data_IF_439229343621
#
_entry.id   IF_439229343621
#
_cell.length_a   1.000
_cell.length_b   1.000
_cell.length_c   1.000
_cell.angle_alpha   90.00
_cell.angle_beta   90.00
_cell.angle_gamma   90.00
#
_symmetry.space_group_name_H-M   'P 1'
#
loop_
_entity.id
_entity.type
_entity.pdbx_description
1 polymer ?
#
# COMPACT_ATOMS: atom_id res chain seq x y z
N UNK A 1 15.03 2.68 14.19
CA UNK A 1 13.96 2.21 15.55
C UNK A 1 13.08 1.19 14.95
N UNK A 2 13.04 -0.06 15.40
CA UNK A 2 12.02 -0.93 15.64
C UNK A 2 10.67 -0.96 15.82
N UNK A 3 9.83 -0.78 15.12
CA UNK A 3 8.08 -0.61 15.24
C UNK A 3 7.74 -0.74 16.61
N UNK A 4 7.55 -0.33 17.81
CA UNK A 4 6.32 -1.57 18.68
C UNK A 4 5.01 -2.25 18.34
N UNK A 5 4.69 -2.24 16.83
CA UNK A 5 4.04 -3.19 16.42
C UNK A 5 4.48 -4.30 16.28
N UNK A 6 6.05 -4.84 16.75
CA UNK A 6 6.95 -6.02 16.69
C UNK A 6 7.26 -6.73 17.83
N UNK A 7 7.40 -5.63 19.17
CA UNK A 7 7.92 -6.25 20.38
C UNK A 7 6.77 -5.52 21.29
N UNK A 8 6.85 -5.89 23.08
CA UNK A 8 6.34 -5.47 23.58
C UNK A 8 7.04 -4.24 24.25
N UNK A 9 7.19 -3.02 25.06
CA UNK A 9 7.25 -1.98 25.76
C UNK A 9 8.40 -2.55 25.81
N UNK A 10 8.79 -3.16 27.05
CA UNK A 10 9.88 -3.63 27.77
C UNK A 10 11.07 -4.06 26.95
N UNK A 11 10.61 -4.93 25.99
CA UNK A 11 11.87 -5.66 25.51
C UNK A 11 12.53 -4.37 23.82
N UNK A 12 11.29 -3.72 23.71
CA UNK A 12 11.59 -2.34 22.48
C UNK A 12 12.99 -1.54 23.48
N UNK A 13 12.61 -1.56 24.81
CA UNK A 13 13.15 -0.60 25.74
C UNK A 13 14.73 -1.07 26.06
N UNK A 14 14.65 -2.66 26.38
CA UNK A 14 16.06 -3.29 26.35
C UNK A 14 16.99 -3.65 25.15
N UNK A 15 15.98 -3.66 23.75
CA UNK A 15 17.06 -3.15 22.85
C UNK A 15 17.66 -1.48 22.44
N UNK A 16 17.44 -0.41 23.01
CA UNK A 16 17.46 0.84 22.97
C UNK A 16 18.50 1.28 24.48
N UNK A 17 18.08 0.64 25.48
CA UNK A 17 19.31 0.85 26.75
C UNK A 17 19.74 -0.61 27.24
N UNK A 18 19.66 -1.37 26.87
CA UNK A 18 20.43 -2.91 27.27
C UNK A 18 19.63 -3.58 28.36
N UNK A 19 19.65 -4.87 28.67
CA UNK A 19 19.11 -5.40 29.66
C UNK A 19 18.83 -5.45 30.84
N UNK A 20 19.99 -4.31 31.58
CA UNK A 20 20.15 -4.03 32.42
C UNK A 20 19.28 -2.79 32.66
N UNK A 21 17.95 -3.20 33.49
CA UNK A 21 17.02 -2.68 33.69
C UNK A 21 16.92 -1.96 35.04
N UNK A 22 18.06 -1.73 35.63
CA UNK A 22 18.74 -0.87 37.00
C UNK A 22 19.07 0.50 36.50
N UNK A 23 19.73 0.26 35.27
CA UNK A 23 20.03 1.83 35.08
C UNK A 23 19.34 2.44 33.73
N UNK A 24 17.81 1.99 33.57
CA UNK A 24 17.10 2.99 32.68
C UNK A 24 16.89 4.38 33.37
N UNK A 25 16.57 5.21 32.57
CA UNK A 25 16.51 6.60 32.94
C UNK A 25 14.79 6.22 33.32
N UNK A 26 14.44 6.83 34.88
CA UNK A 26 13.47 7.04 35.40
C UNK A 26 12.21 7.22 34.66
N UNK A 27 12.31 8.00 33.50
CA UNK A 27 10.79 7.79 32.47
C UNK A 27 10.75 6.98 31.45
N UNK A 28 11.77 6.15 31.29
CA UNK A 28 11.77 4.67 30.86
C UNK A 28 10.92 3.93 31.32
N UNK A 29 11.29 3.64 32.64
CA UNK A 29 10.69 3.11 33.47
C UNK A 29 9.08 3.33 34.26
N UNK A 30 8.72 4.75 34.24
CA UNK A 30 7.68 4.88 34.07
C UNK A 30 6.53 4.58 33.00
N UNK A 31 7.08 4.72 31.91
CA UNK A 31 5.98 4.18 30.64
C UNK A 31 6.39 2.81 30.92
N UNK A 32 7.17 1.89 31.01
CA UNK A 32 7.37 0.64 31.60
C UNK A 32 6.08 0.57 32.59
N UNK A 33 6.31 0.65 33.59
CA UNK A 33 5.37 1.07 34.41
C UNK A 33 3.71 0.92 34.09
N UNK A 34 4.02 2.39 33.34
CA UNK A 34 2.47 2.19 32.41
C UNK A 34 1.89 0.75 31.42
N UNK A 35 2.65 0.61 30.75
CA UNK A 35 2.69 -0.77 30.22
C UNK A 35 2.39 -1.65 31.05
N UNK A 36 2.52 -2.17 32.26
CA UNK A 36 2.90 -3.27 33.07
C UNK A 36 1.61 -2.91 33.70
N UNK A 37 0.81 -1.76 33.90
CA UNK A 37 -0.53 -1.09 34.15
C UNK A 37 0.05 -1.35 36.32
N UNK A 38 1.25 -0.83 36.32
CA UNK A 38 1.80 -0.42 37.84
C UNK A 38 1.13 0.75 38.43
N UNK A 39 0.13 1.20 38.68
CA UNK A 39 -0.15 2.52 39.14
C UNK A 39 0.81 3.03 40.28
N UNK A 40 1.22 2.07 41.05
CA UNK A 40 1.56 2.30 42.37
C UNK A 40 3.55 2.58 42.08
N UNK A 41 4.03 2.11 41.14
CA UNK A 41 5.57 2.14 40.51
C UNK A 41 4.92 3.77 39.76
N UNK A 42 4.42 3.56 38.97
CA UNK A 42 4.22 4.69 38.62
C UNK A 42 4.29 6.40 39.27
N UNK A 43 3.25 6.12 40.45
CA UNK A 43 3.16 7.23 40.96
C UNK A 43 4.84 7.39 42.03
N UNK A 44 5.65 5.95 42.45
CA UNK A 44 6.94 6.27 43.07
C UNK A 44 7.92 6.78 42.27
N UNK A 45 8.12 6.25 40.87
CA UNK A 45 8.67 6.95 39.81
C UNK A 45 8.37 8.42 39.69
N UNK A 46 7.42 8.77 39.75
CA UNK A 46 7.19 10.28 39.35
C UNK A 46 6.82 10.90 40.94
N UNK A 47 7.70 10.40 41.80
CA UNK A 47 7.25 11.03 42.94
C UNK A 47 9.09 11.63 42.85
N UNK A 48 10.07 10.32 42.38
CA UNK A 48 11.42 10.87 42.16
C UNK A 48 11.58 11.80 41.04
N UNK A 49 11.27 12.08 39.82
CA UNK A 49 10.90 12.93 38.52
C UNK A 49 10.46 13.95 39.22
N UNK A 50 9.82 14.72 40.52
CA UNK A 50 8.68 15.50 40.77
C UNK A 50 10.08 16.94 41.04
N UNK A 51 11.44 17.21 40.52
CA UNK A 51 11.90 18.01 41.39
C UNK A 51 11.32 19.51 41.48
N UNK A 52 10.65 20.03 40.55
CA UNK A 52 10.30 20.94 40.40
C UNK A 52 8.62 21.23 41.24
N UNK A 53 8.46 20.21 42.28
CA UNK A 53 7.37 20.29 42.89
C UNK A 53 6.13 20.60 42.59
N UNK A 54 5.87 20.44 41.70
CA UNK A 54 4.59 20.41 40.03
C UNK A 54 3.31 19.52 41.05
N UNK A 55 3.78 18.29 41.63
CA UNK A 55 3.39 16.93 41.96
C UNK A 55 3.45 15.97 40.87
N UNK A 56 2.68 14.82 41.31
CA UNK A 56 2.74 13.35 40.79
C UNK A 56 1.94 13.67 39.58
N UNK A 57 0.84 14.18 39.68
CA UNK A 57 0.10 13.72 38.33
C UNK A 57 0.63 15.07 37.53
N UNK A 58 0.89 15.87 37.72
CA UNK A 58 1.85 17.03 36.86
C UNK A 58 3.16 16.31 36.03
N UNK A 59 3.41 15.23 37.01
CA UNK A 59 4.98 14.91 36.81
C UNK A 59 4.55 14.11 35.76
N UNK A 60 3.35 12.95 35.92
CA UNK A 60 3.35 11.56 34.91
C UNK A 60 2.86 12.58 33.97
N UNK A 61 1.95 13.75 33.55
CA UNK A 61 1.36 14.25 32.06
C UNK A 61 2.50 14.98 31.35
N UNK A 62 3.90 15.33 31.75
CA UNK A 62 4.69 15.64 31.07
C UNK A 62 5.58 14.77 30.58
N UNK A 63 5.83 14.06 31.70
CA UNK A 63 6.97 12.82 31.63
C UNK A 63 6.89 11.92 30.46
N UNK A 64 7.53 12.35 28.95
CA UNK A 64 7.77 11.17 27.87
C UNK A 64 9.21 10.69 27.76
N UNK A 65 9.49 9.79 27.36
CA UNK A 65 10.33 9.19 26.81
C UNK A 65 10.33 8.82 25.39
N UNK A 66 11.51 8.86 24.15
CA UNK A 66 11.49 9.06 22.90
C UNK A 66 10.19 9.35 22.19
N UNK A 67 9.83 9.93 23.00
CA UNK A 67 8.27 11.33 22.27
C UNK A 67 7.10 10.08 22.28
N UNK A 68 7.18 9.15 23.30
CA UNK A 68 5.92 8.32 24.11
C UNK A 68 5.68 9.33 25.63
N UNK A 69 4.17 9.01 25.78
CA UNK A 69 4.29 9.96 27.37
C UNK A 69 3.54 8.58 28.02
N UNK A 70 3.29 7.80 28.88
CA UNK A 70 2.40 7.51 30.18
C UNK A 70 1.16 6.87 29.10
N UNK A 71 0.43 7.72 29.16
CA UNK A 71 -1.04 7.54 28.02
C UNK A 71 -0.70 6.93 27.07
N UNK A 72 0.44 6.76 25.87
CA UNK A 72 0.66 5.67 24.66
C UNK A 72 1.50 4.68 25.64
N UNK A 73 1.40 4.59 26.47
CA UNK A 73 2.40 3.45 26.95
C UNK A 73 1.38 1.99 27.55
N UNK A 74 0.50 3.03 28.36
CA UNK A 74 -0.88 2.48 29.10
C UNK A 74 -1.54 1.06 28.02
N UNK A 75 -1.79 0.17 28.84
CA UNK A 75 -2.40 -1.43 28.31
C UNK A 75 -3.93 -1.34 29.56
N UNK A 76 -3.39 -0.91 31.02
CA UNK A 76 -4.66 -0.99 31.55
C UNK A 76 -5.96 -0.39 32.19
N UNK A 77 -7.10 -0.62 32.12
CA UNK A 77 -8.01 0.38 32.46
C UNK A 77 -7.85 1.50 33.22
N UNK A 78 -7.12 0.50 34.61
CA UNK A 78 -7.32 1.63 35.88
C UNK A 78 -6.21 2.60 35.48
N UNK A 79 -5.12 2.61 34.88
CA UNK A 79 -4.17 3.65 34.23
C UNK A 79 -4.81 4.94 33.65
N UNK A 80 -5.22 4.25 32.25
CA UNK A 80 -6.36 5.05 31.70
C UNK A 80 -6.94 5.88 32.53
N UNK A 81 -7.37 5.84 33.11
CA UNK A 81 -8.71 6.15 34.60
C UNK A 81 -7.82 7.51 35.15
N UNK A 82 -6.50 6.97 36.31
CA UNK A 82 -5.78 7.62 36.66
C UNK A 82 -5.14 8.64 35.89
N UNK A 83 -4.87 8.32 34.17
CA UNK A 83 -4.08 9.62 33.03
C UNK A 83 -5.15 10.50 33.00
N UNK A 84 -6.37 10.04 32.77
CA UNK A 84 -7.64 10.76 32.37
C UNK A 84 -8.20 11.77 33.34
N UNK A 85 -8.36 11.19 34.87
CA UNK A 85 -9.46 11.96 35.65
C UNK A 85 -8.36 12.75 36.74
N UNK A 86 -7.07 12.07 36.44
CA UNK A 86 -6.35 12.69 37.62
C UNK A 86 -5.12 13.40 37.26
N UNK A 87 -4.32 12.93 36.02
CA UNK A 87 -3.64 13.61 35.89
C UNK A 87 -3.93 14.94 34.21
N UNK A 88 -4.89 14.73 33.98
CA UNK A 88 -5.76 15.40 32.85
C UNK A 88 -5.15 15.73 31.64
N UNK A 89 -4.59 14.53 31.20
CA UNK A 89 -3.54 14.16 29.92
C UNK A 89 -5.13 14.11 28.67
N UNK A 90 -4.52 14.90 27.78
CA UNK A 90 -5.53 14.71 26.47
C UNK A 90 -5.44 13.65 26.13
N UNK A 91 -6.60 13.25 25.65
CA UNK A 91 -6.64 11.59 25.49
C UNK A 91 -6.63 11.75 23.19
N UNK A 92 -6.28 12.58 23.05
CA UNK A 92 -6.12 12.64 21.37
C UNK A 92 -4.91 13.33 21.41
N UNK A 93 -4.10 14.01 22.14
CA UNK A 93 -2.53 14.05 22.19
C UNK A 93 -1.72 13.02 20.87
N UNK A 94 -1.42 13.07 20.14
CA UNK A 94 -0.22 12.65 19.77
C UNK A 94 1.21 12.46 20.19
N UNK A 95 1.99 11.16 19.81
CA UNK A 95 2.89 11.04 20.26
C UNK A 95 4.17 11.65 19.66
N UNK A 96 5.30 12.39 19.90
CA UNK A 96 6.08 13.05 19.06
C UNK A 96 7.10 11.71 18.34
N UNK A 97 6.69 10.98 17.90
CA UNK A 97 7.34 9.45 17.01
C UNK A 97 7.17 10.29 15.37
N UNK A 98 8.18 9.80 14.78
CA UNK A 98 7.67 9.76 13.86
C UNK A 98 5.95 9.37 13.20
N UNK A 99 5.93 8.15 13.78
CA UNK A 99 4.32 7.88 13.38
C UNK A 99 2.97 8.30 14.07
N UNK A 100 3.57 9.90 14.97
CA UNK A 100 2.92 10.16 16.03
C UNK A 100 1.56 9.84 16.01
N UNK A 101 1.48 8.31 16.81
CA UNK A 101 0.11 7.59 16.84
C UNK A 101 -0.55 8.02 18.22
N UNK A 102 -1.12 8.34 17.82
CA UNK A 102 -2.76 8.59 19.32
C UNK A 102 -2.44 7.45 20.25
N UNK A 103 -3.23 7.76 21.54
CA UNK A 103 -3.29 6.50 22.49
C UNK A 103 -3.90 5.72 22.50
N UNK A 104 -5.37 6.29 21.67
CA UNK A 104 -6.53 4.93 20.84
C UNK A 104 -5.44 4.18 20.24
N UNK A 105 -5.59 4.72 19.44
CA UNK A 105 -4.31 3.91 17.72
C UNK A 105 -3.71 2.62 18.55
N UNK A 106 -2.64 2.99 19.43
CA UNK A 106 -1.84 2.45 20.47
C UNK A 106 -2.35 1.10 21.34
N UNK A 107 -3.66 1.89 21.90
CA UNK A 107 -4.76 0.80 22.48
C UNK A 107 -5.43 -0.18 21.42
N UNK A 108 -5.62 0.56 20.21
CA UNK A 108 -6.39 -0.54 19.38
C UNK A 108 -5.37 -1.82 18.94
N UNK A 109 -3.67 -0.91 18.75
CA UNK A 109 -2.39 -1.99 18.41
C UNK A 109 -2.31 -3.43 18.92
N UNK A 110 -2.45 -2.83 20.47
CA UNK A 110 -2.55 -3.81 21.53
C UNK A 110 -3.67 -4.28 21.76
N UNK A 111 -4.72 -4.30 21.30
CA UNK A 111 -6.00 -5.07 21.64
C UNK A 111 -6.78 -4.41 23.32
N UNK A 112 -6.55 -4.36 23.28
CA UNK A 112 -6.99 -3.52 24.77
C UNK A 112 -8.34 -2.79 24.77
N UNK A 113 -8.87 -4.16 24.56
CA UNK A 113 -10.59 -3.55 24.26
C UNK A 113 -11.26 -2.74 25.56
N UNK A 114 -10.97 -2.94 26.60
CA UNK A 114 -11.73 -2.19 27.61
C UNK A 114 -10.91 -0.59 27.46
N UNK A 115 -9.76 -0.58 27.65
CA UNK A 115 -9.01 0.57 26.80
C UNK A 115 -9.36 1.34 25.88
N UNK A 116 -9.47 0.69 24.68
CA UNK A 116 -10.36 1.04 23.89
C UNK A 116 -11.80 2.00 23.89
N UNK A 117 -12.27 1.69 24.45
CA UNK A 117 -14.06 1.58 24.88
C UNK A 117 -13.80 3.16 25.73
N UNK A 118 -12.87 3.06 26.61
CA UNK A 118 -12.51 3.90 27.70
C UNK A 118 -12.63 5.50 27.24
N UNK A 119 -11.14 5.15 26.33
CA UNK A 119 -10.76 6.26 25.07
C UNK A 119 -11.82 6.64 24.41
N UNK A 120 -12.67 6.03 23.82
CA UNK A 120 -13.68 6.47 22.87
C UNK A 120 -15.00 7.20 23.77
N UNK A 121 -15.06 6.33 24.56
CA UNK A 121 -16.00 7.03 26.02
C UNK A 121 -15.78 8.45 26.58
N UNK A 122 -14.04 9.09 26.44
CA UNK A 122 -13.93 10.28 26.82
C UNK A 122 -13.14 10.79 26.15
N UNK A 123 -14.15 11.26 24.51
CA UNK A 123 -13.53 11.59 23.98
C UNK A 123 -12.19 11.93 23.08
N UNK A 124 -12.41 10.19 23.16
CA UNK A 124 -11.22 10.01 21.43
C UNK A 124 -11.50 9.91 20.49
N UNK A 125 -10.50 10.69 19.53
CA UNK A 125 -11.20 10.88 17.96
C UNK A 125 -11.18 9.66 17.20
N UNK A 126 -12.29 8.43 16.79
CA UNK A 126 -12.46 7.67 15.77
C UNK A 126 -11.96 7.88 14.21
N UNK A 127 -12.06 9.13 14.01
CA UNK A 127 -11.40 9.55 12.58
C UNK A 127 -10.23 9.96 12.16
N UNK A 128 -9.50 10.18 13.33
CA UNK A 128 -8.32 10.14 12.91
C UNK A 128 -7.77 9.68 11.64
N UNK A 129 -7.37 10.77 10.79
CA UNK A 129 -6.57 9.64 9.65
C UNK A 129 -5.13 10.19 9.54
N UNK A 130 -4.44 9.18 9.22
CA UNK A 130 -2.91 9.20 8.86
C UNK A 130 -2.46 9.71 7.13
N UNK A 131 -1.03 9.31 7.50
CA UNK A 131 -0.50 9.39 5.97
C UNK A 131 -1.25 8.41 5.00
N UNK A 132 -1.86 8.64 3.89
CA UNK A 132 -2.20 7.92 3.13
C UNK A 132 -3.92 7.40 3.42
N UNK A 133 -4.18 8.49 4.55
CA UNK A 133 -6.11 8.22 5.09
C UNK A 133 -6.02 7.20 5.70
N UNK A 134 -4.97 6.19 6.15
CA UNK A 134 -5.13 5.66 6.91
C UNK A 134 -5.82 5.52 8.38
N UNK A 135 -6.64 4.82 8.93
CA UNK A 135 -8.07 5.12 9.70
C UNK A 135 -7.28 4.01 10.94
N UNK A 136 -7.86 4.04 11.93
CA UNK A 136 -8.04 3.17 13.30
C UNK A 136 -8.48 2.09 13.18
N UNK A 137 -10.04 1.76 12.04
CA UNK A 137 -10.38 0.50 11.86
C UNK A 137 -9.38 -0.21 10.66
N UNK A 138 -8.66 0.42 9.99
CA UNK A 138 -7.54 -0.25 9.12
C UNK A 138 -6.59 -0.83 9.94
N UNK A 139 -6.01 -0.42 10.80
CA UNK A 139 -5.05 -0.96 12.33
C UNK A 139 -6.12 -2.35 12.66
N UNK A 140 -7.05 -2.08 13.10
CA UNK A 140 -7.73 -2.82 14.08
C UNK A 140 -8.26 -4.62 13.33
N UNK A 141 -8.69 -4.05 11.75
CA UNK A 141 -8.58 -5.25 10.89
C UNK A 141 -6.70 -5.32 10.22
N UNK A 142 -6.07 -5.11 10.35
CA UNK A 142 -4.36 -5.62 9.92
C UNK A 142 -4.40 -6.12 11.17
N UNK A 143 -4.48 -5.66 12.65
CA UNK A 143 -4.24 -6.79 13.73
C UNK A 143 -5.39 -7.96 14.07
N UNK A 144 -6.58 -8.06 13.46
CA UNK A 144 -7.35 -9.19 14.00
C UNK A 144 -7.99 -8.70 14.71
N UNK A 145 -8.17 -7.83 15.21
CA UNK A 145 -8.65 -7.20 16.63
C UNK A 145 -10.55 -7.21 16.05
N UNK A 146 -11.39 -8.50 16.27
CA UNK A 146 -12.56 -8.51 15.65
C UNK A 146 -13.64 -7.92 16.69
N UNK A 147 -13.59 -8.05 18.29
CA UNK A 147 -14.00 -6.84 18.87
C UNK A 147 -14.06 -5.51 18.63
N UNK A 148 -13.08 -4.93 18.54
CA UNK A 148 -12.32 -3.70 18.37
C UNK A 148 -13.32 -3.31 17.26
N UNK A 149 -13.22 -3.69 16.31
CA UNK A 149 -13.68 -3.67 14.41
C UNK A 149 -15.32 -3.52 14.99
N UNK A 150 -15.53 -4.24 15.88
CA UNK A 150 -17.10 -4.47 15.85
C UNK A 150 -17.53 -2.68 16.76
N UNK A 151 -16.83 -2.58 17.57
CA UNK A 151 -16.87 -1.84 18.41
C UNK A 151 -16.71 0.09 17.30
N UNK A 152 -16.00 -0.39 16.88
CA UNK A 152 -15.69 1.15 15.55
C UNK A 152 -16.52 0.94 15.04
N UNK A 153 -16.44 0.43 14.28
CA UNK A 153 -18.21 -0.11 13.47
C UNK A 153 -19.61 0.76 13.99
N UNK A 154 -19.58 0.17 15.24
CA UNK A 154 -21.20 0.42 15.83
C UNK A 154 -20.81 2.24 16.51
N UNK A 155 -19.70 3.10 16.55
CA UNK A 155 -19.11 4.17 16.71
C UNK A 155 -19.22 4.86 15.67
N UNK A 156 -19.53 4.31 14.64
CA UNK A 156 -19.79 5.22 12.98
C UNK A 156 -18.51 5.64 12.32
N UNK A 157 -17.69 4.12 12.06
CA UNK A 157 -16.72 4.37 11.60
C UNK A 157 -16.85 3.98 9.87
N UNK A 158 -16.43 4.42 9.18
CA UNK A 158 -16.44 3.70 7.97
C UNK A 158 -16.12 3.19 7.64
N UNK A 159 -16.58 1.89 7.04
CA UNK A 159 -16.67 0.57 7.14
C UNK A 159 -15.54 0.18 5.91
N UNK A 160 -15.31 0.63 5.24
CA UNK A 160 -14.34 0.57 3.89
C UNK A 160 -13.13 1.12 4.16
N UNK A 161 -13.27 2.29 5.11
CA UNK A 161 -12.24 3.43 5.26
C UNK A 161 -12.06 4.51 4.41
N UNK A 162 -11.43 5.08 4.78
CA UNK A 162 -11.08 6.41 3.46
C UNK A 162 -9.92 6.35 2.60
N UNK A 163 -9.33 5.12 2.77
CA UNK A 163 -7.95 4.88 1.95
C UNK A 163 -8.22 4.57 0.86
N UNK A 164 -7.26 5.35 -0.19
CA UNK A 164 -7.20 5.25 -1.50
C UNK A 164 -6.49 3.63 -1.75
N UNK A 165 -5.84 3.67 -0.79
CA UNK A 165 -3.96 2.78 -0.76
C UNK A 165 -4.94 1.01 -0.81
N UNK A 166 -5.71 1.17 0.35
CA UNK A 166 -6.00 -0.34 1.28
C UNK A 166 -7.53 -0.20 1.49
N UNK A 167 -8.24 -1.20 2.03
CA UNK A 167 -9.59 -1.31 3.16
C UNK A 167 -9.29 -2.18 3.98
N UNK A 168 -10.14 -2.10 4.79
CA UNK A 168 -10.05 -2.97 6.26
C UNK A 168 -10.26 -4.42 5.62
N UNK A 169 -11.46 -4.71 5.16
CA UNK A 169 -11.50 -5.86 4.47
C UNK A 169 -10.64 -6.36 4.46
N UNK A 170 -9.97 -5.61 2.72
CA UNK A 170 -8.74 -6.44 2.72
C UNK A 170 -7.46 -6.60 3.11
N UNK A 171 -6.70 -5.99 3.94
CA UNK A 171 -6.04 -6.10 5.24
C UNK A 171 -6.76 -7.25 6.09
N UNK A 172 -7.30 -7.62 6.35
CA UNK A 172 -8.07 -8.78 7.12
C UNK A 172 -7.91 -9.95 6.68
N UNK A 173 -8.77 -9.84 5.10
CA UNK A 173 -8.46 -10.85 4.04
C UNK A 173 -6.88 -10.96 3.68
N UNK A 174 -6.05 -10.37 3.79
CA UNK A 174 -4.65 -10.66 3.21
C UNK A 174 -3.94 -11.82 4.63
N UNK A 175 -4.51 -11.50 6.34
CA UNK A 175 -3.94 -11.79 7.01
C UNK A 175 -5.19 -13.09 7.53
N UNK A 176 -5.69 -13.31 6.34
CA UNK A 176 -6.65 -14.78 6.40
C UNK A 176 -7.61 -14.67 8.08
N UNK A 177 -7.89 -13.40 8.60
CA UNK A 177 -8.49 -13.06 9.87
C UNK A 177 -10.14 -13.13 9.78
N UNK A 178 -10.58 -14.44 9.70
CA UNK A 178 -11.94 -14.67 9.28
C UNK A 178 -13.01 -14.34 10.09
N UNK A 179 -12.97 -14.21 11.10
CA UNK A 179 -13.97 -13.73 12.13
C UNK A 179 -13.74 -12.01 11.99
N UNK A 180 -12.59 -11.72 11.45
CA UNK A 180 -12.75 -10.26 11.51
C UNK A 180 -13.58 -9.65 9.77
N UNK A 181 -13.06 -10.58 8.90
CA UNK A 181 -13.69 -10.26 7.37
C UNK A 181 -15.41 -10.58 7.69
N UNK A 182 -15.60 -11.57 8.16
CA UNK A 182 -17.53 -11.80 8.74
C UNK A 182 -18.09 -10.44 9.39
N UNK A 183 -17.41 -10.18 10.61
CA UNK A 183 -17.87 -8.64 10.81
C UNK A 183 -18.09 -7.38 9.77
N UNK A 184 -16.94 -7.22 9.37
CA UNK A 184 -16.99 -6.08 8.11
C UNK A 184 -17.52 -6.32 7.04
N UNK A 185 -18.07 -7.67 6.81
CA UNK A 185 -18.93 -8.32 5.76
C UNK A 185 -20.50 -7.99 6.11
N UNK A 186 -20.38 -8.19 7.43
CA UNK A 186 -21.79 -8.24 8.44
C UNK A 186 -22.16 -6.67 8.24
N UNK A 187 -21.36 -5.38 8.71
CA UNK A 187 -21.83 -4.09 8.47
C UNK A 187 -21.67 -3.88 6.68
N UNK A 188 -21.71 -4.00 5.89
CA UNK A 188 -21.68 -4.24 4.27
C UNK A 188 -20.44 -3.49 3.59
N UNK A 189 -19.52 -3.76 3.94
CA UNK A 189 -17.77 -3.78 3.33
C UNK A 189 -18.23 -4.04 2.20
N UNK A 190 -17.75 -3.34 1.39
CA UNK A 190 -17.37 -3.63 -0.30
C UNK A 190 -16.48 -4.86 -0.96
N UNK A 191 -16.90 -6.12 -1.08
CA UNK A 191 -16.07 -7.18 -1.08
C UNK A 191 -15.24 -6.59 -2.64
N UNK A 192 -15.71 -5.87 -3.49
CA UNK A 192 -15.46 -5.77 -4.62
C UNK A 192 -14.21 -4.80 -4.89
N UNK A 193 -14.26 -3.82 -3.39
CA UNK A 193 -13.77 -2.64 -3.38
C UNK A 193 -11.85 -2.56 -3.65
N UNK A 194 -11.59 -2.00 -4.98
CA UNK A 194 -10.62 -2.42 -5.48
C UNK A 194 -9.38 -1.32 -4.74
N UNK A 195 -8.14 -1.85 -4.37
CA UNK A 195 -6.98 -0.86 -3.91
C UNK A 195 -6.19 -0.05 -4.86
N UNK A 196 -5.48 0.84 -4.64
CA UNK A 196 -4.61 1.71 -5.98
C UNK A 196 -4.25 1.50 -7.11
N UNK A 197 -3.63 -0.22 -6.58
CA UNK A 197 -3.00 -1.00 -7.71
C UNK A 197 -4.25 -1.28 -8.75
N UNK A 198 -5.09 -1.01 -8.40
CA UNK A 198 -6.55 -1.65 -8.91
C UNK A 198 -6.67 -3.12 -9.83
N UNK A 199 -5.30 -3.84 -8.71
CA UNK A 199 -5.23 -5.43 -9.25
C UNK A 199 -5.15 -6.24 -7.88
N UNK A 200 -5.56 -5.09 -6.41
CA UNK A 200 -5.62 -6.46 -5.40
C UNK A 200 -7.24 -6.54 -4.75
N UNK A 201 -7.87 -7.47 -4.81
CA UNK A 201 -8.83 -7.34 -4.17
C UNK A 201 -9.36 -8.10 -2.78
N UNK A 202 -9.85 -8.11 -2.15
CA UNK A 202 -10.42 -8.82 -0.65
C UNK A 202 -10.50 -10.48 -1.12
N UNK A 203 -11.02 -10.72 -2.28
CA UNK A 203 -10.53 -12.38 -3.29
C UNK A 203 -9.70 -12.12 -3.50
N UNK A 204 -8.97 -12.04 -3.99
CA UNK A 204 -7.39 -12.57 -4.65
C UNK A 204 -6.49 -12.51 -3.29
N UNK A 205 -6.87 -11.69 -2.53
CA UNK A 205 -5.69 -11.61 -1.03
C UNK A 205 -6.08 -12.96 -0.07
N UNK A 206 -7.34 -13.24 -0.19
CA UNK A 206 -7.52 -14.39 0.79
C UNK A 206 -7.28 -15.54 0.60
N UNK A 207 -6.93 -15.84 -1.44
CA UNK A 207 -6.54 -16.82 -2.03
C UNK A 207 -5.25 -17.06 -2.12
N UNK A 208 -4.53 -15.78 -1.88
CA UNK A 208 -2.81 -15.84 -1.82
C UNK A 208 -2.80 -15.97 -0.28
N UNK A 209 -3.38 -15.61 0.61
CA UNK A 209 -3.26 -16.32 2.23
C UNK A 209 -3.69 -17.68 2.53
N UNK A 210 -4.15 -18.45 1.44
CA UNK A 210 -4.36 -19.65 1.57
C UNK A 210 -5.66 -19.82 2.52
N UNK A 211 -6.48 -18.68 2.80
CA UNK A 211 -7.65 -19.07 4.12
C UNK A 211 -9.05 -19.47 3.14
N UNK A 212 -9.17 -20.67 3.32
CA UNK A 212 -10.58 -20.93 2.64
C UNK A 212 -12.17 -20.12 3.34
N UNK A 213 -11.82 -19.89 4.97
CA UNK A 213 -12.91 -19.42 5.05
C UNK A 213 -13.21 -18.27 4.84
N UNK A 214 -12.31 -17.27 4.59
CA UNK A 214 -12.24 -15.85 4.19
C UNK A 214 -12.91 -16.12 2.78
N UNK A 215 -12.43 -16.93 2.17
CA UNK A 215 -12.65 -17.10 0.42
C UNK A 215 -14.08 -17.25 0.22
N UNK A 216 -14.45 -18.47 1.09
CA UNK A 216 -15.91 -18.48 1.16
C UNK A 216 -16.98 -17.46 1.53
N UNK A 217 -16.78 -16.74 2.53
CA UNK A 217 -17.15 -15.58 2.76
C UNK A 217 -17.63 -14.37 2.16
N UNK A 218 -16.34 -14.70 1.23
CA UNK A 218 -16.24 -13.24 0.56
C UNK A 218 -16.71 -13.68 -1.37
N UNK A 219 -16.73 -14.89 -1.74
CA UNK A 219 -17.92 -15.36 -2.72
C UNK A 219 -19.06 -15.02 -2.21
N UNK A 220 -19.66 -15.49 -0.98
CA UNK A 220 -20.87 -15.47 0.17
C UNK A 220 -21.26 -13.99 -0.43
N UNK A 221 -20.28 -13.03 0.36
CA UNK A 221 -21.01 -11.23 0.20
C UNK A 221 -21.06 -11.00 -1.57
N UNK A 222 -20.44 -11.75 -2.34
CA UNK A 222 -20.92 -11.24 -3.60
C UNK A 222 -19.54 -10.36 -4.43
N UNK A 223 -18.57 -11.10 -3.91
CA UNK A 223 -17.19 -11.11 -4.52
C UNK A 223 -17.13 -11.22 -6.08
N UNK A 224 -16.22 -10.63 -6.87
CA UNK A 224 -16.24 -10.75 -8.35
C UNK A 224 -15.26 -12.03 -8.66
N UNK A 225 -15.66 -13.13 -9.13
CA UNK A 225 -14.80 -14.64 -9.13
C UNK A 225 -14.25 -14.33 -10.68
N UNK A 226 -14.88 -13.23 -11.34
CA UNK A 226 -14.39 -13.39 -13.03
C UNK A 226 -13.29 -11.62 -12.79
N UNK A 227 -13.10 -11.33 -11.86
CA UNK A 227 -12.05 -10.23 -11.54
C UNK A 227 -11.00 -9.96 -11.99
N UNK A 228 -10.27 -9.21 -12.57
CA UNK A 228 -8.65 -9.22 -13.50
C UNK A 228 -7.85 -10.22 -13.00
N UNK A 229 -7.82 -10.69 -11.96
CA UNK A 229 -6.55 -11.00 -10.66
C UNK A 229 -6.60 -12.82 -11.24
N UNK A 230 -8.01 -12.79 -12.24
CA UNK A 230 -8.42 -14.46 -12.30
C UNK A 230 -8.05 -15.31 -11.03
N UNK A 231 -8.90 -15.25 -10.40
CA UNK A 231 -9.15 -15.46 -8.87
C UNK A 231 -9.36 -17.37 -9.27
N UNK A 232 -9.94 -17.62 -10.42
CA UNK A 232 -9.81 -18.94 -10.16
C UNK A 232 -8.39 -19.74 -11.03
N UNK A 233 -7.19 -19.03 -11.51
CA UNK A 233 -6.04 -19.33 -11.86
C UNK A 233 -4.95 -19.27 -10.32
N UNK A 234 -5.54 -18.06 -9.31
CA UNK A 234 -4.77 -17.88 -8.49
C UNK A 234 -5.11 -19.62 -7.30
N UNK A 235 -6.65 -19.37 -7.36
CA UNK A 235 -7.07 -20.83 -6.71
C UNK A 235 -6.09 -21.92 -7.08
N UNK A 236 -6.02 -22.35 -8.82
CA UNK A 236 -5.03 -23.52 -9.07
C UNK A 236 -3.96 -23.13 -8.79
N UNK A 237 -2.95 -21.95 -8.96
CA UNK A 237 -1.25 -22.25 -8.48
C UNK A 237 -1.27 -22.22 -7.18
N UNK A 238 -2.30 -22.36 -6.08
CA UNK A 238 -1.91 -22.43 -4.79
C UNK A 238 -2.70 -23.73 -4.28
N UNK A 239 -3.48 -24.82 -5.52
CA UNK A 239 -3.82 -26.02 -5.09
C UNK A 239 -4.73 -26.30 -4.19
N UNK A 240 -5.46 -25.09 -4.27
CA UNK A 240 -6.82 -24.83 -3.42
C UNK A 240 -7.88 -25.51 -4.09
N UNK A 241 -8.04 -26.33 -4.20
CA UNK A 241 -9.07 -27.29 -4.86
C UNK A 241 -10.76 -27.25 -4.23
N UNK A 242 -11.06 -26.67 -3.40
CA UNK A 242 -12.18 -26.66 -2.72
C UNK A 242 -12.73 -25.08 -3.13
N UNK A 243 -11.75 -23.98 -3.01
CA UNK A 243 -12.05 -22.69 -3.63
C UNK A 243 -11.87 -22.89 -5.03
N UNK A 244 -11.18 -23.63 -5.93
CA UNK A 244 -11.54 -23.55 -7.26
C UNK A 244 -13.04 -24.16 -7.40
N UNK A 245 -13.74 -25.21 -6.36
CA UNK A 245 -15.20 -26.14 -6.51
C UNK A 245 -16.02 -24.74 -6.47
N UNK A 246 -15.51 -23.79 -5.50
CA UNK A 246 -16.43 -22.82 -5.01
C UNK A 246 -16.83 -21.64 -6.03
N UNK A 247 -15.15 -21.25 -6.49
CA UNK A 247 -15.27 -20.50 -7.82
C UNK A 247 -16.37 -20.53 -8.62
N UNK A 248 -16.02 -21.91 -9.30
CA UNK A 248 -16.85 -22.26 -10.20
C UNK A 248 -18.12 -22.43 -10.35
N UNK A 249 -18.83 -22.79 -9.01
CA UNK A 249 -20.20 -23.16 -8.25
C UNK A 249 -20.79 -21.15 -8.56
N UNK A 250 -19.71 -20.15 -8.30
CA UNK A 250 -20.06 -19.48 -8.30
C UNK A 250 -20.00 -18.21 -9.56
N UNK A 251 -19.69 -19.14 -10.80
CA UNK A 251 -19.70 -18.88 -12.13
C UNK A 251 -18.47 -18.19 -12.60
N UNK A 252 -17.09 -18.31 -12.14
CA UNK A 252 -15.69 -18.56 -12.44
C UNK A 252 -15.64 -19.10 -13.83
N UNK A 253 -15.07 -18.40 -14.74
CA UNK A 253 -14.96 -18.85 -16.07
C UNK A 253 -13.31 -19.18 -16.16
N UNK A 254 -13.58 -20.35 -16.66
CA UNK A 254 -12.54 -21.30 -16.34
C UNK A 254 -11.26 -20.77 -17.85
N UNK A 255 -12.19 -20.22 -18.51
CA UNK A 255 -11.27 -19.80 -20.27
C UNK A 255 -11.16 -18.22 -19.49
N UNK A 256 -11.11 -17.63 -18.30
CA UNK A 256 -10.62 -16.03 -18.07
C UNK A 256 -9.10 -15.86 -18.85
N UNK A 257 -8.58 -15.14 -19.87
CA UNK A 257 -6.61 -14.81 -20.20
C UNK A 257 -6.72 -14.26 -18.69
N UNK A 258 -5.94 -14.94 -18.66
CA UNK A 258 -4.57 -14.48 -17.63
C UNK A 258 -4.25 -12.99 -18.07
N UNK A 259 -4.46 -11.87 -17.19
CA UNK A 259 -3.42 -11.01 -17.72
C UNK A 259 -2.40 -11.46 -17.17
N UNK A 260 -1.40 -11.99 -18.39
CA UNK A 260 0.21 -12.12 -17.91
C UNK A 260 0.77 -11.08 -16.80
N UNK A 261 1.30 -11.29 -15.55
CA UNK A 261 2.11 -10.77 -15.00
C UNK A 261 3.05 -9.86 -16.15
N UNK A 262 2.90 -8.14 -15.24
CA UNK A 262 4.20 -7.20 -16.15
C UNK A 262 5.24 -8.20 -16.32
N UNK A 263 5.94 -9.08 -15.40
CA UNK A 263 7.24 -9.72 -15.28
C UNK A 263 6.99 -10.27 -16.96
N UNK A 264 6.13 -11.32 -16.92
CA UNK A 264 5.88 -12.54 -18.30
C UNK A 264 5.87 -11.63 -19.18
N UNK A 265 4.92 -10.82 -19.45
CA UNK A 265 5.19 -10.00 -20.99
C UNK A 265 6.38 -9.38 -21.33
N UNK A 266 7.03 -8.98 -19.88
CA UNK A 266 8.66 -8.53 -20.11
C UNK A 266 9.54 -9.26 -20.64
N UNK A 267 9.39 -10.76 -19.99
CA UNK A 267 10.26 -12.35 -20.48
C UNK A 267 9.66 -11.78 -21.71
N UNK A 268 8.49 -12.31 -21.99
CA UNK A 268 8.06 -12.45 -23.43
C UNK A 268 8.83 -11.69 -24.42
N UNK A 269 8.99 -10.39 -24.08
CA UNK A 269 9.35 -9.32 -24.95
C UNK A 269 10.86 -9.59 -24.67
N UNK A 270 11.06 -9.50 -24.60
CA UNK A 270 12.82 -9.91 -24.35
C UNK A 270 12.80 -11.18 -24.77
N UNK A 271 12.57 -12.21 -24.82
CA UNK A 271 12.97 -13.63 -25.61
C UNK A 271 12.86 -12.82 -27.23
N UNK A 272 11.73 -12.55 -27.50
CA UNK A 272 11.51 -12.37 -29.00
C UNK A 272 12.56 -11.15 -29.18
N UNK A 273 12.84 -10.40 -28.63
CA UNK A 273 14.11 -9.36 -28.84
C UNK A 273 15.37 -9.86 -28.79
N UNK A 274 15.74 -11.11 -28.24
CA UNK A 274 16.72 -11.54 -28.50
C UNK A 274 16.80 -12.07 -29.89
N UNK A 275 15.27 -12.44 -30.05
CA UNK A 275 15.26 -13.68 -31.81
C UNK A 275 15.37 -12.82 -32.69
N UNK A 276 15.35 -11.20 -32.53
CA UNK A 276 15.54 -10.82 -33.61
C UNK A 276 13.88 -10.49 -33.99
N UNK A 277 13.18 -10.75 -33.43
CA UNK A 277 11.59 -10.71 -33.77
C UNK A 277 11.06 -9.55 -33.26
N UNK A 278 11.40 -8.44 -33.83
CA UNK A 278 11.03 -6.85 -33.44
C UNK A 278 9.62 -6.90 -33.66
N UNK A 279 8.68 -7.20 -34.49
CA UNK A 279 7.47 -7.42 -34.47
C UNK A 279 6.75 -7.63 -33.04
N UNK A 280 7.24 -9.10 -32.91
CA UNK A 280 6.15 -9.60 -31.21
C UNK A 280 6.54 -9.24 -30.58
N UNK A 281 8.32 -8.53 -30.10
CA UNK A 281 8.51 -7.82 -29.53
C UNK A 281 7.98 -6.70 -28.80
N UNK A 282 8.00 -6.06 -30.07
CA UNK A 282 7.23 -4.70 -29.81
C UNK A 282 5.30 -4.65 -29.15
N UNK A 283 4.89 -5.99 -29.11
CA UNK A 283 3.30 -6.23 -29.68
C UNK A 283 3.40 -6.30 -27.58
N UNK A 284 4.50 -7.36 -27.34
CA UNK A 284 4.43 -7.49 -26.37
C UNK A 284 4.82 -6.61 -25.09
N UNK A 285 5.61 -5.82 -25.85
CA UNK A 285 5.95 -4.69 -24.71
C UNK A 285 4.87 -3.35 -25.13
N UNK A 286 3.95 -3.75 -26.17
CA UNK A 286 3.10 -2.53 -25.87
C UNK A 286 1.51 -3.00 -25.20
N UNK A 287 1.86 -4.54 -24.64
CA UNK A 287 0.79 -5.06 -23.57
C UNK A 287 1.20 -4.99 -22.16
N UNK A 288 2.73 -4.68 -22.13
CA UNK A 288 3.26 -4.81 -20.64
C UNK A 288 3.20 -3.15 -20.52
N UNK A 289 2.95 -2.34 -21.32
CA UNK A 289 2.97 -0.53 -20.98
C UNK A 289 1.46 -0.29 -21.14
N UNK A 290 0.20 -1.06 -21.49
CA UNK A 290 -0.75 -0.94 -20.72
C UNK A 290 -0.86 -1.66 -19.24
N UNK A 291 -0.18 -1.83 -19.12
CA UNK A 291 -0.38 -2.45 -17.20
C UNK A 291 1.01 -1.77 -16.74
N UNK A 292 1.79 -0.95 -16.80
CA UNK A 292 2.70 0.09 -16.66
C UNK A 292 3.22 0.83 -17.52
N UNK A 293 2.30 2.02 -17.64
CA UNK A 293 2.49 2.74 -18.71
C UNK A 293 3.79 3.72 -18.84
N UNK A 294 4.45 3.51 -17.18
CA UNK A 294 5.28 4.79 -16.82
C UNK A 294 6.59 4.14 -16.61
N UNK A 295 6.56 2.41 -17.84
CA UNK A 295 8.05 2.14 -17.10
C UNK A 295 9.29 2.22 -18.25
N UNK A 296 9.66 3.12 -17.84
CA UNK A 296 10.97 3.74 -18.84
C UNK A 296 11.32 2.73 -19.38
N UNK A 297 12.10 1.57 -18.62
CA UNK A 297 12.85 0.74 -19.55
C UNK A 297 12.19 0.08 -20.43
N UNK A 298 10.60 -0.61 -20.56
CA UNK A 298 9.68 -1.45 -21.34
C UNK A 298 9.36 -0.23 -22.63
N UNK A 299 9.44 1.65 -22.24
CA UNK A 299 9.23 2.55 -23.65
C UNK A 299 10.70 2.40 -24.41
N UNK A 300 11.72 2.50 -23.75
CA UNK A 300 13.06 2.30 -24.21
C UNK A 300 13.43 0.93 -24.99
N UNK A 301 12.87 0.14 -24.88
CA UNK A 301 13.22 -1.68 -25.28
C UNK A 301 12.02 -1.16 -26.53
N UNK A 302 11.04 -1.38 -26.63
CA UNK A 302 10.01 -0.71 -27.56
C UNK A 302 9.87 -0.01 -28.36
N UNK A 303 10.85 1.18 -28.19
CA UNK A 303 11.65 2.57 -28.87
C UNK A 303 12.37 1.54 -30.17
N UNK A 304 13.89 0.61 -29.30
CA UNK A 304 14.37 -0.07 -30.48
C UNK A 304 13.90 -1.09 -31.06
N UNK A 305 12.94 -1.58 -30.94
CA UNK A 305 12.06 -2.56 -31.88
C UNK A 305 11.86 -1.13 -33.01
N UNK A 306 11.18 -0.61 -32.97
CA UNK A 306 10.43 0.49 -33.67
C UNK A 306 11.57 1.30 -34.52
N UNK A 307 12.75 1.25 -34.16
CA UNK A 307 13.80 1.65 -35.22
C UNK A 307 14.13 0.64 -35.58
N UNK A 308 14.12 -0.22 -35.50
CA UNK A 308 14.78 -1.42 -36.18
C UNK A 308 14.05 -2.17 -37.82
N UNK A 309 12.55 -1.97 -36.97
CA UNK A 309 11.53 -1.76 -37.84
C UNK A 309 11.07 -0.73 -39.11
N UNK A 310 11.57 0.59 -38.68
CA UNK A 310 11.79 1.70 -39.40
C UNK A 310 10.33 2.39 -39.15
N UNK A 311 9.89 2.39 -38.10
CA UNK A 311 8.81 3.29 -37.35
C UNK A 311 9.19 4.72 -36.78
N UNK A 312 9.64 5.45 -37.09
CA UNK A 312 10.34 6.52 -36.92
C UNK A 312 9.60 7.22 -36.03
N UNK A 313 8.36 7.50 -36.37
CA UNK A 313 7.23 8.35 -35.87
C UNK A 313 6.63 7.47 -34.00
N UNK A 314 6.73 6.72 -33.94
CA UNK A 314 6.47 5.30 -32.86
C UNK A 314 7.74 5.56 -32.08
N UNK A 315 8.69 5.34 -32.71
CA UNK A 315 9.89 5.64 -31.81
C UNK A 315 10.52 7.28 -31.40
N UNK A 316 10.08 8.16 -31.85
CA UNK A 316 10.27 8.93 -31.24
C UNK A 316 9.08 9.27 -30.41
N UNK A 317 8.14 8.82 -30.50
CA UNK A 317 7.06 9.37 -28.96
C UNK A 317 7.40 8.43 -28.03
N UNK A 318 7.40 6.83 -28.08
CA UNK A 318 8.29 6.23 -26.72
C UNK A 318 9.32 7.17 -26.17
N UNK A 319 10.42 7.31 -27.23
CA UNK A 319 11.72 7.86 -26.60
C UNK A 319 11.45 9.90 -25.82
N UNK A 320 10.45 10.32 -26.26
CA UNK A 320 9.98 11.70 -25.16
C UNK A 320 9.22 11.30 -24.18
N UNK A 321 8.05 10.26 -23.93
CA UNK A 321 7.77 9.70 -23.02
C UNK A 321 9.09 9.09 -21.99
N UNK A 322 9.99 8.22 -22.91
CA UNK A 322 10.84 7.64 -21.79
C UNK A 322 11.69 8.70 -21.08
N UNK A 323 12.13 10.27 -21.49
CA UNK A 323 12.73 10.98 -21.27
C UNK A 323 11.78 12.00 -20.25
N UNK A 324 10.57 11.85 -20.28
CA UNK A 324 9.53 12.20 -19.16
C UNK A 324 9.50 11.82 -17.78
N UNK A 325 9.44 10.51 -18.26
CA UNK A 325 9.29 9.33 -17.33
C UNK A 325 10.89 9.66 -16.64
N UNK A 326 12.28 9.78 -16.79
CA UNK A 326 13.49 9.70 -16.76
C UNK A 326 14.34 10.52 -17.31
N UNK A 327 14.43 11.81 -17.17
CA UNK A 327 14.77 13.09 -17.49
C UNK A 327 16.72 12.61 -17.29
N UNK A 328 17.04 11.61 -16.33
CA UNK A 328 18.78 12.27 -16.38
C UNK A 328 19.03 10.81 -16.89
N UNK A 329 18.70 9.78 -17.96
CA UNK A 329 18.94 8.71 -17.98
C UNK A 329 19.27 8.63 -19.52
N UNK A 330 20.48 8.93 -20.13
CA UNK A 330 21.55 8.65 -21.04
C UNK A 330 21.30 8.39 -22.14
N UNK A 331 20.75 7.00 -22.13
CA UNK A 331 20.47 6.27 -23.04
C UNK A 331 18.80 6.65 -24.00
N UNK A 332 17.99 7.25 -23.05
CA UNK A 332 16.99 7.97 -23.59
C UNK A 332 17.02 8.99 -24.29
N UNK A 333 18.34 9.75 -24.53
CA UNK A 333 18.45 10.98 -25.13
C UNK A 333 19.21 10.03 -26.23
N UNK A 334 19.68 8.90 -26.38
CA UNK A 334 20.47 8.06 -27.61
C UNK A 334 19.47 7.78 -28.54
N UNK A 335 18.15 7.55 -27.83
CA UNK A 335 16.93 6.66 -28.51
C UNK A 335 16.28 7.94 -29.56
N UNK A 336 16.13 9.44 -29.09
CA UNK A 336 15.74 9.96 -29.47
C UNK A 336 16.66 10.86 -30.70
N UNK A 337 18.23 11.31 -30.50
CA UNK A 337 18.31 11.36 -31.44
C UNK A 337 18.42 10.16 -32.63
N UNK A 338 18.39 8.59 -32.31
CA UNK A 338 18.62 7.60 -33.20
C UNK A 338 16.85 8.03 -34.15
N UNK A 339 15.76 8.39 -33.05
CA UNK A 339 14.60 8.58 -33.90
C UNK A 339 14.93 9.46 -35.25
N UNK A 340 14.85 11.12 -34.67
CA UNK A 340 15.30 12.12 -35.23
C UNK A 340 16.18 11.56 -36.79
N UNK A 341 17.54 10.90 -36.36
CA UNK A 341 17.91 10.78 -37.36
C UNK A 341 17.42 9.68 -38.84
N UNK A 342 16.08 8.83 -38.56
CA UNK A 342 15.76 8.39 -39.24
C UNK A 342 14.67 8.86 -40.11
N UNK A 343 14.24 10.08 -39.04
CA UNK A 343 13.14 10.98 -39.98
C UNK A 343 14.10 11.41 -40.84
N UNK A 344 15.19 12.06 -40.05
CA UNK A 344 15.89 13.27 -41.34
C UNK A 344 15.83 12.11 -42.30
N UNK A 345 16.86 10.90 -42.43
CA UNK A 345 17.23 10.20 -43.64
C UNK A 345 15.87 10.08 -44.45
N UNK A 346 14.45 9.92 -43.78
CA UNK A 346 13.09 9.48 -44.41
C UNK A 346 13.20 10.38 -45.38
N UNK A 347 12.99 12.12 -45.21
CA UNK A 347 13.14 13.42 -45.49
C UNK A 347 14.01 13.66 -47.12
N UNK A 348 14.98 13.32 -47.10
CA UNK A 348 15.98 13.71 -47.60
C UNK A 348 15.89 12.65 -49.01
N UNK A 349 15.14 11.44 -48.97
CA UNK A 349 14.95 10.40 -49.63
C UNK A 349 13.68 10.67 -50.65
N UNK A 350 12.69 11.38 -49.76
CA UNK A 350 11.74 11.74 -50.33
C UNK A 350 11.57 13.30 -51.17
N UNK A 351 12.67 14.44 -50.71
CA UNK A 351 13.28 15.35 -51.42
C UNK A 351 13.61 15.07 -52.99
N UNK A 352 14.89 14.19 -53.12
CA UNK A 352 15.08 13.89 -54.31
C UNK A 352 14.07 12.77 -55.07
N UNK A 353 12.78 12.16 -54.46
CA UNK A 353 12.33 11.52 -55.16
C UNK A 353 11.36 12.48 -56.29
N UNK A 354 10.65 13.68 -55.31
CA UNK A 354 9.94 14.95 -55.80
C UNK A 354 10.82 15.62 -56.82
N UNK A 355 11.86 15.56 -56.40
CA UNK A 355 12.61 16.87 -57.36
C UNK A 355 12.86 15.53 -58.53
N UNK A 356 12.90 14.37 -58.62
CA UNK A 356 12.16 13.44 -59.93
C UNK A 356 11.00 13.53 -60.78
N UNK A 357 10.06 13.28 -59.66
CA UNK A 357 8.30 13.41 -59.90
C UNK A 357 7.63 14.59 -58.89
N UNK A 358 7.60 15.65 -59.52
CA UNK A 358 7.04 16.62 -58.54
C UNK A 358 5.21 16.84 -58.53
N UNK A 359 4.71 15.75 -59.19
CA UNK A 359 3.03 15.42 -59.09
C UNK A 359 3.35 14.57 -58.46
N UNK A 360 3.28 13.26 -57.81
CA UNK A 360 3.75 12.35 -57.03
C UNK A 360 2.99 12.94 -55.64
N UNK A 361 1.42 12.67 -55.59
CA UNK A 361 0.60 13.52 -54.20
C UNK A 361 1.08 12.24 -53.40
N UNK A 362 1.21 11.06 -53.14
CA UNK A 362 2.10 10.02 -52.30
C UNK A 362 3.13 10.11 -51.32
N UNK A 363 4.00 10.40 -52.54
CA UNK A 363 4.87 10.96 -51.94
C UNK A 363 5.37 12.20 -51.11
N UNK A 364 4.47 13.15 -51.80
CA UNK A 364 4.37 14.72 -51.29
C UNK A 364 4.02 14.74 -49.98
N UNK A 365 2.93 13.43 -49.90
CA UNK A 365 2.24 13.09 -48.85
C UNK A 365 2.87 12.60 -47.75
N UNK A 366 3.85 11.47 -47.41
CA UNK A 366 5.02 11.02 -47.27
C UNK A 366 5.82 11.93 -46.83
N UNK A 367 6.66 12.50 -47.93
CA UNK A 367 7.34 13.97 -47.21
C UNK A 367 6.81 14.85 -46.12
N UNK A 368 5.79 15.20 -45.97
CA UNK A 368 4.96 15.98 -44.95
C UNK A 368 4.94 15.28 -43.81
N UNK A 369 4.85 14.06 -43.55
CA UNK A 369 4.66 13.29 -42.22
C UNK A 369 5.62 13.08 -42.02
N UNK A 370 6.93 12.87 -42.72
CA UNK A 370 8.41 12.70 -42.34
C UNK A 370 8.29 14.18 -41.50
N UNK A 371 8.36 15.05 -42.16
CA UNK A 371 8.32 16.39 -41.62
C UNK A 371 7.97 17.15 -40.45
N UNK A 372 6.33 16.28 -40.29
CA UNK A 372 5.99 17.22 -39.00
C UNK A 372 6.21 16.65 -37.47
N UNK A 373 7.35 17.79 -37.67
CA UNK A 373 7.29 18.33 -36.29
C UNK A 373 6.73 19.30 -35.56
N UNK A 374 5.64 18.87 -34.70
CA UNK A 374 4.99 19.36 -34.04
C UNK A 374 6.06 19.71 -32.65
N UNK A 375 6.75 20.91 -32.74
CA UNK A 375 7.46 21.51 -31.56
C UNK A 375 6.53 21.23 -30.28
#
# INVERSE_FOLDING_TARGET
MVPRDILPLPDLFEKILGEDRYNWPPEACLLVAADEGNLRRIKEIAATLNDEGLGIPATVARTTFHGMSAMHAASELHVYRYLIEVANMDANKPDSTPDRKTPLEQAIAGGHLPAVRYLIDHGADIHVERERNITVLHTAAKKGRTEIVKLLLSRGAHVDGKSNYTTPLYLAATKGYESTVRVLLEYKADPNKAVASGRETPLAAALSATSLPCVKLLIQAGADVNDKNNPLALAAEGGLTEAMKWLLEAGANPNCPDMMKTSDLKQQGNDAFEKHDYVNASEWYTQALKVDPCDATLLSKRCVCWLRMGEGKKALEDAKKCIENRPNWSEAYQRLGEALMLKKKACVVFTRGLELDPLNDEMDKLFWEAMDLKQ
#
